data_IF_480751139825
#
_entry.id   IF_480751139825
#
_cell.length_a   1.000
_cell.length_b   1.000
_cell.length_c   1.000
_cell.angle_alpha   90.00
_cell.angle_beta   90.00
_cell.angle_gamma   90.00
#
_symmetry.space_group_name_H-M   'P 1'
#
loop_
_entity.id
_entity.type
_entity.pdbx_description
1 polymer ?
#
# COMPACT_ATOMS: atom_id res chain seq x y z
N UNK A 1 2.68 10.24 -21.31
CA UNK A 1 2.38 9.28 -22.16
C UNK A 1 3.54 7.92 -22.04
N UNK A 2 4.34 7.46 -21.27
CA UNK A 2 4.82 6.34 -21.40
C UNK A 2 4.56 4.96 -21.74
N UNK A 3 4.79 4.48 -23.48
CA UNK A 3 4.49 3.40 -24.16
C UNK A 3 5.89 2.73 -23.58
N UNK A 4 5.94 1.99 -22.41
CA UNK A 4 6.57 1.03 -22.84
C UNK A 4 5.73 -0.86 -23.58
N UNK A 5 6.66 -0.17 -25.07
CA UNK A 5 6.82 -1.29 -25.48
C UNK A 5 6.98 -2.70 -24.57
N UNK A 6 6.77 -3.73 -23.96
CA UNK A 6 6.72 -4.82 -23.49
C UNK A 6 8.38 -4.97 -24.37
N UNK A 7 9.32 -5.53 -23.49
CA UNK A 7 10.48 -6.51 -24.76
C UNK A 7 10.15 -7.80 -24.55
N UNK A 8 10.08 -7.90 -25.70
CA UNK A 8 9.90 -9.80 -25.99
C UNK A 8 10.64 -10.24 -25.37
N UNK A 9 10.01 -11.36 -24.61
CA UNK A 9 10.81 -12.55 -23.62
C UNK A 9 11.07 -11.69 -22.10
N UNK A 10 10.72 -10.63 -21.59
CA UNK A 10 10.62 -10.57 -20.35
C UNK A 10 9.38 -10.70 -19.48
N UNK A 11 9.11 -12.20 -19.30
CA UNK A 11 7.70 -12.24 -18.13
C UNK A 11 8.15 -11.99 -17.12
N UNK A 12 7.29 -10.90 -16.49
CA UNK A 12 7.27 -10.15 -15.46
C UNK A 12 6.87 -11.59 -14.47
N UNK A 13 7.28 -11.35 -13.07
CA UNK A 13 7.17 -12.56 -12.10
C UNK A 13 5.88 -11.90 -11.55
N UNK A 14 4.81 -12.78 -11.74
CA UNK A 14 3.05 -12.28 -11.32
C UNK A 14 3.16 -11.98 -9.93
N UNK A 15 3.80 -12.52 -9.06
CA UNK A 15 4.14 -11.85 -7.70
C UNK A 15 4.73 -10.59 -7.67
N UNK A 16 5.42 -9.41 -8.39
CA UNK A 16 6.22 -8.77 -8.45
C UNK A 16 4.30 -7.86 -8.95
N UNK A 17 3.70 -8.27 -9.55
CA UNK A 17 2.08 -7.69 -10.26
C UNK A 17 1.51 -7.17 -9.16
N UNK A 18 1.44 -8.59 -8.16
CA UNK A 18 0.13 -8.76 -6.81
C UNK A 18 0.85 -8.05 -5.93
N UNK A 19 1.85 -7.83 -5.42
CA UNK A 19 2.76 -7.83 -4.10
C UNK A 19 3.34 -6.65 -4.09
N UNK A 20 4.21 -5.80 -5.46
CA UNK A 20 4.81 -5.05 -5.55
C UNK A 20 6.33 -5.25 -5.37
N UNK A 21 6.88 -4.45 -4.85
CA UNK A 21 8.60 -4.34 -4.88
C UNK A 21 8.96 -5.89 -4.04
N UNK A 22 8.46 -6.00 -3.09
CA UNK A 22 9.36 -6.79 -1.92
C UNK A 22 8.68 -8.62 -2.14
N UNK A 23 7.93 -8.45 -3.40
CA UNK A 23 7.62 -9.96 -3.71
C UNK A 23 7.94 -11.18 -3.17
N UNK A 24 9.41 -10.91 -3.58
CA UNK A 24 11.01 -11.96 -3.21
C UNK A 24 11.08 -12.81 -2.03
N UNK A 25 10.31 -12.06 -0.86
CA UNK A 25 9.96 -12.80 0.56
C UNK A 25 8.64 -13.21 0.27
N UNK A 26 7.40 -13.49 -0.44
CA UNK A 26 6.73 -14.34 -0.73
C UNK A 26 6.39 -15.23 -1.44
N UNK A 27 6.33 -16.60 -1.07
CA UNK A 27 6.32 -17.47 -1.67
C UNK A 27 5.06 -18.58 -1.56
N UNK A 28 4.57 -19.32 -2.91
CA UNK A 28 3.08 -19.82 -2.46
C UNK A 28 3.77 -21.02 -1.56
N UNK A 29 2.29 -21.05 -0.86
CA UNK A 29 2.30 -22.02 0.43
C UNK A 29 2.43 -23.76 0.09
N UNK A 30 3.63 -24.67 0.21
CA UNK A 30 3.01 -25.61 -0.39
C UNK A 30 3.19 -26.94 0.86
N UNK A 31 2.79 -26.71 2.31
CA UNK A 31 2.47 -27.09 3.30
C UNK A 31 1.27 -27.66 3.36
N UNK A 32 0.91 -28.49 2.86
CA UNK A 32 -0.71 -29.68 3.12
C UNK A 32 -1.13 -29.45 4.13
N UNK A 33 -0.73 -29.41 5.60
CA UNK A 33 -1.65 -29.35 6.47
C UNK A 33 -2.26 -28.08 6.44
N UNK A 34 -1.49 -26.78 5.95
CA UNK A 34 -2.16 -25.80 6.45
C UNK A 34 -2.87 -25.58 4.96
N UNK A 35 -2.84 -25.80 3.83
CA UNK A 35 -3.48 -25.93 2.56
C UNK A 35 -5.16 -26.20 2.69
N UNK A 36 -4.54 -27.29 3.71
CA UNK A 36 -6.10 -28.33 3.61
C UNK A 36 -6.51 -27.46 4.84
N UNK A 37 -6.18 -27.23 5.78
CA UNK A 37 -6.77 -25.99 6.77
C UNK A 37 -7.61 -25.29 6.12
N UNK A 38 -6.63 -24.19 5.48
CA UNK A 38 -7.57 -23.20 4.59
C UNK A 38 -8.67 -23.86 3.57
N UNK A 39 -8.61 -24.86 3.20
CA UNK A 39 -9.42 -25.00 2.26
C UNK A 39 -10.75 -25.61 3.01
N UNK A 40 -10.59 -26.45 3.93
CA UNK A 40 -11.50 -26.78 5.32
C UNK A 40 -12.37 -25.91 5.57
N UNK A 41 -12.23 -24.71 5.87
CA UNK A 41 -12.81 -23.47 6.20
C UNK A 41 -14.12 -23.08 5.64
N UNK A 42 -15.21 -22.96 6.37
CA UNK A 42 -16.37 -22.82 5.70
C UNK A 42 -16.48 -21.24 5.33
N UNK A 43 -15.79 -20.34 5.91
CA UNK A 43 -15.66 -18.90 5.58
C UNK A 43 -15.40 -19.21 3.87
N UNK A 44 -14.32 -19.87 3.80
CA UNK A 44 -13.81 -20.04 2.84
C UNK A 44 -14.72 -20.76 1.17
N UNK A 45 -15.56 -21.74 1.93
CA UNK A 45 -16.35 -22.57 1.13
C UNK A 45 -17.87 -21.54 0.89
N UNK A 46 -18.09 -20.82 2.04
CA UNK A 46 -19.42 -20.16 1.64
C UNK A 46 -19.02 -19.18 -0.04
N UNK A 47 -19.88 -19.81 -0.95
CA UNK A 47 -19.74 -18.61 -1.70
C UNK A 47 -20.37 -17.60 -1.93
N UNK A 48 -21.04 -16.92 -1.02
CA UNK A 48 -21.30 -15.42 -0.46
C UNK A 48 -20.66 -14.70 -1.20
N UNK A 49 -19.54 -14.50 -1.70
CA UNK A 49 -18.83 -14.02 -2.46
C UNK A 49 -18.47 -14.40 -4.02
N UNK A 50 -18.82 -15.69 -4.07
CA UNK A 50 -18.90 -16.07 -5.28
C UNK A 50 -17.49 -16.43 -5.89
N UNK A 51 -16.31 -16.34 -5.26
CA UNK A 51 -14.87 -16.57 -5.23
C UNK A 51 -15.05 -17.93 -5.65
N UNK A 52 -14.18 -18.54 -6.90
CA UNK A 52 -14.25 -20.27 -7.10
C UNK A 52 -12.85 -20.66 -6.65
N UNK A 53 -11.81 -19.76 -7.11
CA UNK A 53 -10.53 -20.17 -6.97
C UNK A 53 -9.71 -19.35 -6.10
N UNK A 54 -8.92 -20.18 -5.30
CA UNK A 54 -8.12 -19.83 -4.18
C UNK A 54 -6.25 -20.37 -4.47
N UNK A 55 -5.59 -19.06 -3.90
CA UNK A 55 -4.33 -18.97 -4.09
C UNK A 55 -3.41 -19.31 -2.50
N UNK A 56 -2.35 -19.64 -2.21
CA UNK A 56 -2.20 -19.27 -0.57
C UNK A 56 -0.42 -18.89 -0.87
N UNK A 57 -0.24 -17.90 -0.09
CA UNK A 57 1.04 -17.37 0.20
C UNK A 57 1.29 -17.15 1.28
N UNK A 58 2.76 -17.51 1.70
CA UNK A 58 3.46 -17.21 2.63
C UNK A 58 4.47 -16.12 2.58
N UNK A 59 5.01 -15.77 3.84
CA UNK A 59 6.00 -14.39 4.10
C UNK A 59 6.47 -14.97 5.44
N UNK A 60 7.97 -15.34 5.22
CA UNK A 60 8.46 -16.17 6.65
C UNK A 60 9.87 -15.14 7.05
N UNK A 61 9.53 -14.44 8.67
CA UNK A 61 10.44 -13.83 9.06
C UNK A 61 10.76 -14.21 10.67
N UNK A 62 11.90 -13.59 11.42
CA UNK A 62 12.23 -14.58 12.57
C UNK A 62 10.90 -14.23 13.88
N UNK A 63 10.61 -13.15 13.67
CA UNK A 63 9.49 -13.10 14.55
C UNK A 63 8.05 -13.71 14.31
N UNK A 64 7.74 -14.29 13.02
CA UNK A 64 6.42 -14.64 12.54
C UNK A 64 6.16 -14.85 10.78
N UNK A 65 5.33 -15.56 10.60
CA UNK A 65 4.51 -15.80 9.50
C UNK A 65 3.81 -15.41 9.23
N UNK A 66 3.56 -14.35 7.75
CA UNK A 66 1.91 -13.75 7.35
C UNK A 66 1.57 -14.94 6.03
N UNK A 67 0.57 -15.18 6.53
CA UNK A 67 0.02 -16.10 5.30
C UNK A 67 -1.13 -14.81 4.19
N UNK A 68 -1.19 -14.81 3.41
CA UNK A 68 -2.05 -14.30 2.46
C UNK A 68 -2.92 -15.54 1.42
N UNK A 69 -3.90 -15.56 1.61
CA UNK A 69 -4.90 -16.23 0.77
C UNK A 69 -5.55 -14.87 -0.28
N UNK A 70 -5.58 -15.41 -1.44
CA UNK A 70 -6.21 -14.89 -2.97
C UNK A 70 -7.34 -15.54 -2.99
N UNK A 71 -8.03 -14.53 -3.54
CA UNK A 71 -9.20 -15.32 -3.72
C UNK A 71 -10.25 -14.43 -5.28
N UNK A 72 -10.72 -15.13 -6.07
CA UNK A 72 -11.06 -14.88 -7.28
C UNK A 72 -12.42 -15.50 -8.52
N UNK A 73 -13.21 -14.87 -8.65
CA UNK A 73 -13.75 -15.58 -9.55
C UNK A 73 -13.16 -16.43 -11.00
N UNK A 74 -12.23 -15.84 -11.07
CA UNK A 74 -11.21 -16.07 -12.30
C UNK A 74 -10.38 -17.29 -11.95
N UNK A 75 -9.55 -18.03 -13.00
CA UNK A 75 -8.95 -18.93 -12.36
C UNK A 75 -7.81 -18.19 -12.34
N UNK A 76 -6.95 -18.76 -11.11
CA UNK A 76 -5.73 -17.82 -10.11
C UNK A 76 -4.46 -18.73 -11.33
N UNK A 77 -4.53 -18.86 -12.25
CA UNK A 77 -3.33 -18.97 -13.06
C UNK A 77 -2.17 -17.89 -13.34
N UNK A 78 -0.94 -18.35 -13.53
CA UNK A 78 0.30 -17.28 -13.65
C UNK A 78 -0.24 -16.53 -14.96
N UNK A 79 -0.93 -16.69 -16.03
CA UNK A 79 -0.78 -15.83 -17.38
C UNK A 79 -2.08 -14.87 -16.73
N UNK A 80 -3.37 -15.22 -16.04
CA UNK A 80 -4.12 -14.92 -15.46
C UNK A 80 -3.29 -13.68 -14.93
N UNK A 81 -3.27 -14.30 -13.43
CA UNK A 81 -2.52 -12.77 -12.87
C UNK A 81 -0.99 -12.56 -13.69
N UNK A 82 -0.96 -12.46 -14.14
CA UNK A 82 0.56 -11.46 -15.27
C UNK A 82 -0.33 -10.39 -16.14
N UNK A 83 -1.98 -10.76 -16.25
CA UNK A 83 -2.57 -9.80 -16.90
C UNK A 83 -3.89 -9.07 -15.85
N UNK A 84 -3.61 -8.92 -14.43
CA UNK A 84 -5.28 -9.12 -14.12
C UNK A 84 -5.65 -7.73 -14.46
N UNK A 85 -5.01 -6.83 -14.35
CA UNK A 85 -5.10 -5.33 -14.48
C UNK A 85 -5.84 -5.08 -16.08
N UNK A 86 -5.32 -5.71 -17.02
CA UNK A 86 -5.66 -5.81 -18.06
C UNK A 86 -6.92 -5.98 -18.61
N UNK A 87 -7.00 -7.31 -18.04
CA UNK A 87 -8.52 -8.19 -17.96
C UNK A 87 -9.88 -7.95 -16.88
N UNK A 88 -9.52 -6.92 -16.29
CA UNK A 88 -10.22 -6.08 -14.93
C UNK A 88 -10.44 -7.27 -14.56
N UNK A 89 -9.65 -7.97 -13.41
CA UNK A 89 -10.46 -9.26 -12.80
C UNK A 89 -10.32 -9.17 -11.51
N UNK A 90 -11.46 -9.39 -10.46
CA UNK A 90 -11.68 -8.91 -9.39
C UNK A 90 -10.54 -9.63 -8.11
N UNK A 91 -9.37 -9.37 -8.08
CA UNK A 91 -8.87 -10.31 -6.67
C UNK A 91 -9.30 -10.30 -5.54
N UNK A 92 -9.48 -10.56 -4.49
CA UNK A 92 -9.41 -10.44 -2.85
C UNK A 92 -8.26 -10.99 -2.37
N UNK A 93 -7.66 -10.54 -1.41
CA UNK A 93 -6.81 -10.73 -0.51
C UNK A 93 -6.82 -10.86 1.14
N UNK A 94 -6.75 -12.16 1.60
CA UNK A 94 -7.19 -12.14 2.96
C UNK A 94 -5.91 -12.18 3.60
N UNK A 95 -5.52 -11.70 4.92
CA UNK A 95 -4.26 -11.82 5.47
C UNK A 95 -4.24 -12.39 7.10
N UNK A 96 -3.76 -13.74 7.07
CA UNK A 96 -3.68 -14.23 8.23
C UNK A 96 -2.31 -14.45 9.14
N UNK A 97 -2.34 -14.77 10.41
CA UNK A 97 -1.13 -14.65 11.14
C UNK A 97 -1.71 -15.70 11.81
N UNK A 98 -0.63 -16.58 12.46
CA UNK A 98 -0.41 -18.01 13.35
C UNK A 98 -0.40 -18.15 14.58
N UNK A 99 -1.01 -17.20 15.88
CA UNK A 99 -0.47 -17.11 17.04
C UNK A 99 -0.99 -18.12 18.16
N UNK A 100 -0.10 -19.01 18.48
CA UNK A 100 -0.18 -19.59 19.54
C UNK A 100 -1.15 -21.32 18.71
N UNK A 101 -1.09 -21.50 17.60
CA UNK A 101 -1.53 -22.91 16.80
C UNK A 101 -2.83 -22.28 15.96
N UNK A 102 -3.57 -21.23 16.36
CA UNK A 102 -4.49 -20.69 15.67
C UNK A 102 -4.80 -19.59 14.81
N UNK A 103 -5.40 -19.90 14.01
CA UNK A 103 -5.17 -18.51 12.62
C UNK A 103 -6.12 -17.30 12.82
N UNK A 104 -5.22 -16.19 13.01
CA UNK A 104 -6.03 -15.04 13.13
C UNK A 104 -6.03 -14.38 11.55
N UNK A 105 -7.17 -13.61 11.21
CA UNK A 105 -7.76 -12.93 10.20
C UNK A 105 -7.18 -11.34 10.67
N UNK A 106 -6.25 -10.36 10.06
CA UNK A 106 -5.13 -9.42 10.35
C UNK A 106 -6.11 -8.18 9.37
N UNK A 107 -6.14 -8.73 8.34
CA UNK A 107 -6.57 -8.09 6.97
C UNK A 107 -7.47 -8.24 6.01
N UNK A 108 -8.55 -7.61 5.37
CA UNK A 108 -8.93 -8.23 4.07
C UNK A 108 -9.54 -6.82 3.32
N UNK A 109 -9.11 -7.16 1.88
CA UNK A 109 -9.40 -6.19 1.06
C UNK A 109 -9.32 -6.71 -0.18
N UNK A 110 -9.76 -5.88 -1.46
CA UNK A 110 -9.04 -6.04 -3.03
C UNK A 110 -7.82 -5.88 -3.33
N UNK A 111 -7.19 -6.37 -3.77
CA UNK A 111 -5.89 -6.18 -4.84
C UNK A 111 -6.29 -5.38 -5.71
N UNK A 112 -6.76 -5.71 -6.33
CA UNK A 112 -8.07 -5.10 -7.23
C UNK A 112 -9.72 -4.94 -7.74
N UNK A 113 -10.07 -4.06 -7.53
CA UNK A 113 -11.65 -4.28 -8.09
C UNK A 113 -12.00 -2.91 -9.39
N UNK A 114 -12.60 -2.88 -9.75
CA UNK A 114 -13.24 -1.81 -10.52
C UNK A 114 -14.33 -2.07 -10.42
N UNK A 115 -15.13 -0.21 -9.75
CA UNK A 115 -16.54 0.02 -9.86
C UNK A 115 -16.92 1.08 -11.02
N UNK A 116 -18.13 0.28 -11.35
CA UNK A 116 -19.11 1.13 -11.93
C UNK A 116 -20.03 1.46 -11.84
N UNK A 117 -20.35 3.09 -12.36
CA UNK A 117 -21.70 3.49 -11.92
C UNK A 117 -22.48 3.89 -13.51
N UNK A 118 -23.69 3.18 -13.83
CA UNK A 118 -24.19 3.44 -14.78
C UNK A 118 -25.44 4.33 -14.66
N UNK A 119 -25.64 6.10 -15.24
CA UNK A 119 -26.64 6.94 -15.15
C UNK A 119 -26.66 7.60 -16.46
N UNK A 120 -28.18 8.44 -16.38
CA UNK A 120 -28.61 8.91 -17.67
C UNK A 120 -27.61 9.97 -18.18
N UNK A 121 -27.61 10.88 -16.90
CA UNK A 121 -26.72 12.30 -16.89
C UNK A 121 -25.17 12.26 -16.70
N UNK A 122 -24.87 11.36 -15.50
CA UNK A 122 -23.70 10.82 -14.93
C UNK A 122 -23.60 9.44 -14.92
N UNK A 123 -22.43 9.39 -15.80
CA UNK A 123 -22.04 7.81 -15.40
C UNK A 123 -19.84 7.77 -15.23
N UNK A 124 -19.83 6.46 -14.47
CA UNK A 124 -18.02 6.64 -14.07
C UNK A 124 -17.70 5.37 -13.50
N UNK A 125 -16.57 5.17 -13.54
CA UNK A 125 -15.42 4.11 -13.51
C UNK A 125 -14.46 4.10 -12.46
N UNK A 126 -14.61 3.81 -11.01
CA UNK A 126 -13.17 3.42 -10.69
C UNK A 126 -12.59 2.48 -10.48
N UNK A 127 -11.37 2.58 -10.40
CA UNK A 127 -10.22 1.56 -10.22
C UNK A 127 -10.18 1.59 -9.30
N UNK A 128 -9.86 0.37 -8.54
CA UNK A 128 -9.26 0.49 -7.07
C UNK A 128 -7.89 -0.39 -6.73
N UNK A 129 -6.87 0.19 -6.08
CA UNK A 129 -5.93 -0.68 -5.59
C UNK A 129 -5.90 -1.11 -4.26
N UNK A 130 -5.58 -2.15 -3.80
CA UNK A 130 -5.35 -1.92 -2.49
C UNK A 130 -3.94 -3.63 -2.26
N UNK A 131 -3.39 -3.19 -1.05
CA UNK A 131 -3.03 -4.11 -0.56
C UNK A 131 -2.03 -3.58 0.63
N UNK A 132 -1.31 -5.06 1.31
CA UNK A 132 -0.90 -5.53 2.33
C UNK A 132 0.70 -5.14 2.23
N UNK A 133 1.22 -4.62 2.92
CA UNK A 133 2.73 -4.55 3.05
C UNK A 133 2.97 -5.08 4.42
N UNK A 134 4.46 -6.19 4.57
CA UNK A 134 4.88 -6.13 6.18
C UNK A 134 6.24 -4.95 6.00
N UNK A 135 6.13 -4.67 6.87
CA UNK A 135 7.23 -3.53 7.34
C UNK A 135 7.78 -4.11 8.26
N UNK A 136 8.95 -4.66 7.77
CA UNK A 136 10.13 -5.57 8.49
C UNK A 136 11.42 -4.33 8.24
N UNK A 137 12.43 -4.78 9.46
CA UNK A 137 13.71 -4.41 9.73
C UNK A 137 14.66 -5.60 10.18
N UNK A 138 15.43 -6.09 9.50
CA UNK A 138 16.91 -7.12 9.70
C UNK A 138 16.23 -8.67 9.97
N UNK A 139 14.51 -8.94 8.73
CA UNK A 139 14.20 -9.86 8.59
C UNK A 139 13.20 -9.83 10.02
N UNK A 140 12.66 -9.25 10.75
CA UNK A 140 11.61 -8.98 11.85
C UNK A 140 10.51 -7.96 11.24
N UNK A 141 9.15 -8.41 12.01
CA UNK A 141 8.43 -7.56 11.37
C UNK A 141 8.06 -6.77 12.21
N UNK A 142 7.91 -5.18 11.72
CA UNK A 142 7.60 -4.25 13.06
C UNK A 142 6.12 -4.31 12.80
N UNK A 143 5.63 -4.22 12.09
CA UNK A 143 4.42 -4.11 11.66
C UNK A 143 3.56 -4.28 10.35
N UNK A 144 1.97 -4.18 9.63
CA UNK A 144 1.49 -4.26 8.58
C UNK A 144 0.62 -2.95 7.98
N UNK A 145 1.55 -2.62 7.14
CA UNK A 145 1.30 -1.85 6.54
C UNK A 145 -0.42 -1.96 5.35
N UNK A 146 -1.59 -1.91 5.98
CA UNK A 146 -2.37 -1.63 4.42
C UNK A 146 -2.89 -0.10 4.02
N UNK A 147 -3.04 -0.22 2.65
CA UNK A 147 -3.09 0.81 1.69
C UNK A 147 -4.07 0.19 0.77
N UNK A 148 -4.56 1.46 0.29
CA UNK A 148 -5.73 1.48 -1.20
C UNK A 148 -5.48 2.71 -1.43
N UNK A 149 -5.15 3.02 -3.27
CA UNK A 149 -5.57 3.99 -3.69
C UNK A 149 -6.45 3.83 -4.83
N UNK A 150 -7.44 4.92 -5.14
CA UNK A 150 -8.68 4.41 -6.28
C UNK A 150 -8.34 5.70 -6.98
N UNK A 151 -8.93 5.78 -8.10
CA UNK A 151 -9.13 6.62 -9.39
C UNK A 151 -10.32 6.62 -9.89
N UNK A 152 -11.31 7.69 -9.51
CA UNK A 152 -12.71 7.54 -10.50
C UNK A 152 -13.20 8.84 -11.05
N UNK A 153 -13.18 8.21 -12.91
CA UNK A 153 -13.70 9.03 -13.83
C UNK A 153 -14.91 9.28 -13.80
N UNK A 154 -15.65 10.49 -13.62
CA UNK A 154 -17.18 10.43 -13.60
C UNK A 154 -17.10 11.19 -15.09
N UNK A 155 -18.00 11.06 -15.81
CA UNK A 155 -18.19 11.36 -17.58
C UNK A 155 -19.60 12.05 -17.57
N UNK A 156 -20.00 13.38 -17.53
CA UNK A 156 -21.31 13.86 -17.48
C UNK A 156 -21.38 14.37 -18.92
N UNK A 157 -22.75 13.59 -19.41
CA UNK A 157 -23.34 13.56 -20.00
C UNK A 157 -24.38 15.29 -20.11
N UNK A 158 -24.01 15.28 -21.83
CA UNK A 158 -24.96 16.88 -21.51
C UNK A 158 -26.31 16.73 -21.88
N UNK A 159 -27.06 17.34 -21.27
CA UNK A 159 -28.53 17.35 -21.02
C UNK A 159 -29.61 18.09 -22.24
N UNK A 160 -28.84 18.47 -23.31
CA UNK A 160 -29.36 19.12 -24.32
C UNK A 160 -28.75 18.52 -26.00
N UNK A 161 -28.60 18.36 -26.95
CA UNK A 161 -27.99 18.38 -28.41
C UNK A 161 -27.05 19.51 -28.56
N UNK A 162 -26.91 20.22 -27.68
CA UNK A 162 -26.05 21.67 -28.24
C UNK A 162 -25.44 21.58 -26.83
N UNK A 163 -25.84 20.98 -25.86
CA UNK A 163 -24.46 20.73 -24.83
C UNK A 163 -23.11 19.78 -25.23
N UNK A 164 -22.05 20.48 -23.93
CA UNK A 164 -20.45 19.34 -24.05
C UNK A 164 -20.91 18.72 -22.63
N UNK A 165 -20.44 17.93 -23.39
CA UNK A 165 -19.89 16.55 -22.43
C UNK A 165 -18.61 16.69 -21.68
N UNK A 166 -18.16 16.57 -19.99
CA UNK A 166 -16.75 16.58 -19.70
C UNK A 166 -16.74 15.77 -18.82
N UNK A 167 -15.31 15.63 -18.38
CA UNK A 167 -14.86 14.34 -17.06
C UNK A 167 -13.98 15.22 -16.16
N UNK A 168 -14.41 14.76 -14.98
CA UNK A 168 -13.79 14.78 -13.57
C UNK A 168 -13.03 13.68 -13.23
N UNK A 169 -11.82 13.87 -12.47
CA UNK A 169 -11.11 13.06 -11.66
C UNK A 169 -11.59 12.88 -10.55
N UNK A 170 -11.73 11.92 -9.55
CA UNK A 170 -11.22 11.93 -8.26
C UNK A 170 -10.37 10.94 -8.04
N UNK A 171 -9.71 10.88 -6.75
CA UNK A 171 -8.50 10.45 -6.43
C UNK A 171 -8.75 10.49 -5.01
N UNK A 172 -8.54 9.05 -4.30
CA UNK A 172 -8.52 8.66 -2.92
C UNK A 172 -7.40 7.98 -2.57
N UNK A 173 -7.20 7.98 -1.40
CA UNK A 173 -6.08 6.78 -0.72
C UNK A 173 -6.33 6.70 1.00
N UNK A 174 -6.07 5.80 0.96
CA UNK A 174 -6.12 5.19 3.01
C UNK A 174 -4.34 4.63 2.96
N UNK A 175 -4.46 4.77 4.14
CA UNK A 175 -3.29 3.90 4.65
C UNK A 175 -3.37 3.62 5.84
N UNK A 176 -3.16 2.23 6.65
CA UNK A 176 -3.25 2.32 7.83
C UNK A 176 -2.12 1.33 8.04
N UNK A 177 -1.73 1.55 9.75
CA UNK A 177 -0.41 0.31 10.39
C UNK A 177 -0.45 0.32 11.54
N UNK A 178 -0.51 -1.10 11.33
CA UNK A 178 -0.98 -2.29 12.66
C UNK A 178 0.75 -2.74 13.08
N UNK A 179 1.21 -1.87 14.62
CA UNK A 179 2.27 -2.85 15.12
C UNK A 179 2.09 -4.29 15.00
N UNK A 180 3.11 -4.92 14.70
CA UNK A 180 3.00 -6.70 14.69
C UNK A 180 2.97 -7.34 16.20
N UNK A 181 3.13 -6.86 17.40
CA UNK A 181 3.15 -6.90 18.51
C UNK A 181 1.44 -6.50 19.26
N UNK A 182 1.41 -5.85 18.41
CA UNK A 182 -0.85 -5.64 18.85
C UNK A 182 -1.84 -6.55 17.77
N UNK A 183 -1.36 -7.26 16.94
CA UNK A 183 -1.73 -7.92 16.16
C UNK A 183 -1.82 -9.46 16.57
N UNK A 184 -0.53 -9.66 17.61
CA UNK A 184 -0.25 -10.98 18.22
C UNK A 184 -1.43 -11.07 19.47
N UNK A 185 -2.03 -9.89 20.08
CA UNK A 185 -2.78 -9.89 21.42
C UNK A 185 -4.41 -10.43 20.94
N UNK A 186 -4.40 -11.97 21.18
CA UNK A 186 -5.50 -12.43 21.03
C UNK A 186 -6.47 -12.54 21.68
N UNK A 187 -6.75 -11.43 22.69
CA UNK A 187 -7.90 -10.75 23.09
C UNK A 187 -8.47 -9.47 21.88
N UNK A 188 -7.82 -9.21 20.63
CA UNK A 188 -8.64 -9.24 19.72
C UNK A 188 -9.59 -9.42 18.52
N UNK A 189 -9.05 -10.85 19.23
CA UNK A 189 -9.83 -11.68 17.99
C UNK A 189 -11.22 -13.03 18.58
N UNK A 190 -11.87 -12.86 18.13
CA UNK A 190 -12.90 -13.79 18.48
C UNK A 190 -13.27 -15.17 17.45
N UNK A 191 -14.14 -16.14 17.19
CA UNK A 191 -14.08 -17.22 16.92
C UNK A 191 -15.02 -16.54 15.22
N UNK A 192 -14.88 -17.21 13.93
CA UNK A 192 -15.72 -16.89 12.92
C UNK A 192 -16.64 -17.94 13.11
N UNK A 193 -18.42 -17.27 12.35
CA UNK A 193 -19.13 -18.15 13.43
C UNK A 193 -19.26 -19.64 12.19
N UNK A 194 -19.04 -20.61 12.72
CA UNK A 194 -19.01 -22.00 12.03
C UNK A 194 -17.76 -22.47 11.96
N UNK A 195 -16.66 -21.80 12.15
CA UNK A 195 -15.00 -21.97 12.51
C UNK A 195 -14.53 -22.15 13.60
N UNK A 196 -14.27 -23.03 13.66
CA UNK A 196 -13.54 -23.10 15.27
C UNK A 196 -12.23 -22.44 15.43
N UNK A 197 -11.22 -22.36 14.37
CA UNK A 197 -9.97 -22.31 14.48
C UNK A 197 -9.64 -20.96 13.57
N UNK A 198 -10.93 -19.88 12.63
CA UNK A 198 -10.72 -19.02 12.09
C UNK A 198 -11.03 -17.72 12.84
N UNK A 199 -10.28 -16.79 13.52
CA UNK A 199 -10.66 -15.87 14.12
C UNK A 199 -10.27 -14.37 13.73
N UNK A 200 -11.76 -14.11 13.44
CA UNK A 200 -11.80 -12.35 13.50
C UNK A 200 -11.30 -11.44 14.36
N UNK A 201 -10.83 -10.34 13.43
CA UNK A 201 -11.04 -8.85 14.79
C UNK A 201 -12.60 -8.91 14.91
N UNK A 202 -12.54 -8.72 16.54
CA UNK A 202 -13.66 -8.26 17.03
C UNK A 202 -14.45 -6.69 17.14
N UNK A 203 -15.42 -6.58 16.54
CA UNK A 203 -16.28 -5.41 16.64
C UNK A 203 -16.44 -4.94 17.57
N UNK A 204 -16.01 -4.76 18.84
CA UNK A 204 -16.28 -4.08 19.99
C UNK A 204 -14.64 -4.06 20.24
N UNK A 205 -13.89 -4.32 19.78
CA UNK A 205 -12.48 -3.49 20.02
C UNK A 205 -11.82 -3.06 18.64
N UNK A 206 -10.96 -1.81 19.41
CA UNK A 206 -10.15 -0.77 18.64
C UNK A 206 -8.48 -1.57 18.66
N UNK A 207 -7.97 -2.03 17.59
CA UNK A 207 -6.89 -2.20 17.25
C UNK A 207 -5.86 -1.20 17.63
N UNK A 208 -4.49 -0.69 18.28
CA UNK A 208 -3.82 0.25 17.87
C UNK A 208 -3.96 0.61 16.26
N UNK A 209 -4.13 1.74 15.66
CA UNK A 209 -3.97 1.99 14.24
C UNK A 209 -3.15 3.36 13.73
N UNK A 210 -1.96 3.26 13.04
CA UNK A 210 -1.85 4.66 12.54
C UNK A 210 -2.11 4.70 11.45
N UNK A 211 -2.62 5.76 11.17
CA UNK A 211 -3.56 6.48 9.96
C UNK A 211 -2.31 7.38 9.18
N UNK A 212 -2.28 6.74 7.89
CA UNK A 212 -1.22 8.22 7.01
C UNK A 212 -2.62 8.27 6.09
N UNK A 213 -2.63 9.55 5.61
CA UNK A 213 -2.98 10.57 5.16
C UNK A 213 -1.74 10.67 3.75
N UNK A 214 -2.11 10.29 2.41
CA UNK A 214 -1.18 10.58 1.42
C UNK A 214 -0.96 11.29 0.03
N UNK A 215 -0.90 11.75 -0.63
CA UNK A 215 -1.08 12.10 -1.90
C UNK A 215 -1.15 11.06 -2.88
N UNK A 216 -2.04 11.37 -4.04
CA UNK A 216 -2.24 9.81 -5.04
C UNK A 216 -0.89 9.42 -5.22
N UNK A 217 -0.65 8.20 -5.45
CA UNK A 217 0.55 7.48 -6.11
C UNK A 217 0.48 7.59 -7.47
N UNK A 218 2.04 7.34 -8.35
CA UNK A 218 1.61 7.04 -9.47
C UNK A 218 1.25 5.27 -9.78
N UNK A 219 0.31 5.46 -10.39
CA UNK A 219 0.00 3.47 -10.43
C UNK A 219 0.70 3.27 -11.98
N UNK A 220 1.83 2.64 -12.33
CA UNK A 220 1.81 1.52 -12.78
C UNK A 220 0.50 0.80 -14.06
N UNK A 221 0.65 0.88 -15.30
CA UNK A 221 -0.41 -0.49 -15.53
C UNK A 221 -0.24 -1.52 -15.47
N UNK A 222 1.00 -2.29 -15.21
CA UNK A 222 1.52 -2.81 -15.54
C UNK A 222 1.50 -4.02 -13.71
N UNK A 223 2.23 -3.00 -13.13
CA UNK A 223 2.90 -3.34 -11.34
C UNK A 223 2.48 -1.87 -10.90
N UNK A 224 0.95 -1.89 -10.37
CA UNK A 224 0.22 -0.60 -9.63
C UNK A 224 1.21 -0.85 -8.52
N UNK A 225 1.51 -1.08 -7.50
CA UNK A 225 1.91 -1.52 -6.06
C UNK A 225 3.61 -1.15 -6.36
N UNK A 226 4.29 -0.14 -7.96
CA UNK A 226 5.44 -0.15 -8.03
C UNK A 226 6.09 0.75 -7.48
N UNK A 227 4.87 2.00 -6.99
CA UNK A 227 5.69 3.74 -6.80
C UNK A 227 4.52 3.87 -5.40
N UNK A 228 3.71 2.94 -4.87
CA UNK A 228 3.07 2.92 -3.73
C UNK A 228 3.08 3.26 -2.63
N UNK A 229 2.27 3.70 -2.02
CA UNK A 229 3.22 4.65 -0.47
C UNK A 229 3.67 3.72 0.64
N UNK A 230 3.59 2.03 0.55
CA UNK A 230 4.56 0.90 1.22
C UNK A 230 5.85 1.15 0.89
N UNK A 231 6.44 1.99 -0.35
CA UNK A 231 7.79 1.91 -0.80
C UNK A 231 8.77 3.12 0.33
N UNK A 232 7.50 3.83 0.96
CA UNK A 232 8.36 4.66 1.67
C UNK A 232 8.47 4.80 2.89
N UNK A 233 8.11 3.29 3.41
CA UNK A 233 8.14 2.83 4.31
C UNK A 233 8.96 1.05 4.41
N UNK A 234 9.47 0.60 3.38
CA UNK A 234 9.60 -1.06 3.13
C UNK A 234 11.29 -1.03 3.62
N UNK A 235 11.92 -0.07 4.06
CA UNK A 235 13.74 -0.06 4.23
C UNK A 235 14.17 -0.79 3.22
N UNK A 236 13.72 -0.63 2.32
CA UNK A 236 14.62 -0.25 0.94
C UNK A 236 14.97 0.47 0.09
N UNK A 237 15.94 1.29 0.27
CA UNK A 237 16.22 2.72 -0.55
C UNK A 237 16.24 2.42 -1.98
N UNK A 238 16.12 1.60 -2.35
CA UNK A 238 15.85 1.38 -4.00
C UNK A 238 14.22 0.98 -4.52
N UNK A 239 13.33 1.13 -3.70
CA UNK A 239 11.86 1.30 -4.12
C UNK A 239 11.82 3.01 -3.81
N UNK A 240 10.57 3.08 -4.23
CA UNK A 240 10.06 4.82 -3.90
C UNK A 240 8.67 4.98 -3.80
N UNK A 241 8.25 5.80 -2.98
CA UNK A 241 6.69 6.38 -3.20
C UNK A 241 6.70 7.10 -4.24
N UNK A 242 6.19 7.56 -5.24
CA UNK A 242 6.11 8.41 -6.30
C UNK A 242 4.71 9.09 -6.53
N UNK A 243 4.68 10.35 -6.48
CA UNK A 243 3.33 10.88 -6.45
C UNK A 243 2.91 11.01 -7.60
N UNK A 244 1.50 11.11 -8.31
CA UNK A 244 0.87 11.40 -9.39
C UNK A 244 -0.34 12.56 -9.05
N UNK A 245 0.30 13.51 -9.03
CA UNK A 245 -0.71 14.82 -8.44
C UNK A 245 -0.35 15.82 -9.71
N UNK A 246 -1.21 16.75 -9.94
CA UNK A 246 -1.30 17.70 -10.98
C UNK A 246 -0.14 18.86 -10.78
N UNK A 247 -0.14 18.76 -9.02
CA UNK A 247 0.45 20.46 -8.55
C UNK A 247 2.03 19.63 -8.22
N UNK A 248 2.39 18.66 -8.50
CA UNK A 248 3.53 17.93 -7.69
C UNK A 248 3.83 18.33 -6.12
N UNK A 249 3.10 17.96 -5.46
CA UNK A 249 3.03 18.46 -3.64
C UNK A 249 2.90 16.97 -3.22
N UNK A 250 3.88 16.64 -2.27
CA UNK A 250 3.97 15.67 -2.17
C UNK A 250 3.23 16.30 -0.43
N UNK A 251 2.19 15.31 0.26
CA UNK A 251 1.41 16.01 1.70
C UNK A 251 1.35 14.38 1.67
N UNK A 252 2.19 14.19 3.20
CA UNK A 252 1.90 12.86 4.55
C UNK A 252 1.91 12.91 5.86
N UNK A 253 1.34 12.76 6.35
CA UNK A 253 0.20 12.69 7.82
C UNK A 253 -0.22 11.57 8.26
N UNK A 254 1.11 11.65 9.51
CA UNK A 254 0.52 10.39 10.05
C UNK A 254 -0.18 10.87 12.07
N UNK A 255 -1.61 10.10 11.91
CA UNK A 255 -2.36 10.42 12.81
C UNK A 255 -2.71 8.97 13.53
N UNK A 256 -3.00 8.83 14.78
CA UNK A 256 -3.39 7.98 15.62
C UNK A 256 -3.89 8.67 17.09
N UNK A 257 -5.12 7.98 17.97
CA UNK A 257 -5.29 8.44 18.87
C UNK A 257 -4.23 8.01 20.17
N UNK A 258 -2.88 6.48 19.58
CA UNK A 258 -2.23 6.30 20.13
C UNK A 258 -1.26 6.78 19.84
N UNK A 259 -0.92 7.45 19.22
CA UNK A 259 0.75 8.12 18.73
C UNK A 259 0.45 9.62 20.18
N UNK A 260 1.74 8.79 20.77
CA UNK A 260 1.97 9.78 21.98
C UNK A 260 2.51 10.70 21.42
N UNK A 261 3.14 11.44 22.21
CA UNK A 261 3.21 12.93 21.99
C UNK A 261 4.71 13.32 20.71
N UNK A 262 5.09 14.56 20.62
CA UNK A 262 5.07 15.40 19.66
C UNK A 262 5.86 14.13 18.51
N UNK A 263 6.36 14.34 17.45
CA UNK A 263 7.42 14.07 17.05
C UNK A 263 8.68 14.89 17.20
N UNK A 264 9.98 14.28 17.30
CA UNK A 264 10.77 15.16 17.35
C UNK A 264 12.56 15.29 16.63
N UNK A 265 12.29 14.11 15.92
CA UNK A 265 12.91 13.69 14.09
C UNK A 265 12.41 13.14 13.25
N UNK A 266 12.90 13.66 11.73
CA UNK A 266 12.21 12.98 10.60
C UNK A 266 12.98 12.35 10.10
N UNK A 267 13.43 11.08 9.34
CA UNK A 267 14.71 10.32 8.80
C UNK A 267 13.29 10.48 7.65
N UNK A 268 14.55 10.87 6.22
CA UNK A 268 14.10 10.63 4.89
C UNK A 268 15.23 10.89 3.94
N UNK A 269 15.04 9.32 3.03
CA UNK A 269 15.50 9.46 1.94
C UNK A 269 15.05 9.84 0.73
N UNK A 270 15.52 11.09 -0.05
CA UNK A 270 15.25 11.88 -0.18
C UNK A 270 14.87 12.12 -1.94
N UNK A 271 13.94 11.85 -3.06
CA UNK A 271 13.92 11.25 -4.53
C UNK A 271 14.03 9.52 -4.87
N UNK A 272 13.96 9.75 -6.02
CA UNK A 272 14.52 8.00 -6.28
C UNK A 272 15.50 7.18 -5.90
N UNK A 273 15.78 6.88 -5.40
CA UNK A 273 17.52 6.78 -4.40
C UNK A 273 17.72 5.39 -5.05
N UNK A 274 17.16 4.61 -6.40
CA UNK A 274 17.58 3.33 -6.82
C UNK A 274 19.19 3.47 -7.11
N UNK A 275 18.87 4.75 -8.13
CA UNK A 275 20.50 5.07 -8.59
C UNK A 275 20.32 6.61 -8.84
N UNK A 276 21.78 7.01 -8.99
CA UNK A 276 21.80 8.30 -9.11
C UNK A 276 20.87 8.63 -10.82
N UNK A 277 20.72 8.24 -11.52
CA UNK A 277 20.17 8.38 -12.67
C UNK A 277 18.55 8.81 -12.56
N UNK A 278 18.05 8.16 -11.69
CA UNK A 278 16.40 8.06 -11.66
C UNK A 278 16.59 9.27 -10.44
N UNK A 279 17.57 9.08 -9.34
CA UNK A 279 17.33 10.37 -8.64
C UNK A 279 17.46 11.59 -9.17
N UNK A 280 18.10 12.12 -10.44
CA UNK A 280 18.31 12.99 -11.33
C UNK A 280 17.21 13.49 -12.17
N UNK A 281 16.82 12.68 -12.45
CA UNK A 281 15.39 12.43 -13.77
C UNK A 281 14.59 12.94 -13.07
N UNK A 282 14.02 12.77 -11.54
CA UNK A 282 12.61 13.17 -11.01
C UNK A 282 13.31 14.06 -10.30
N UNK A 283 12.00 14.89 -9.87
CA UNK A 283 12.11 15.77 -8.65
C UNK A 283 11.80 15.52 -7.21
N UNK A 284 12.99 15.64 -6.49
CA UNK A 284 13.16 15.57 -5.10
C UNK A 284 13.04 16.93 -4.37
N UNK A 285 12.33 16.20 -3.23
CA UNK A 285 11.69 17.51 -2.29
C UNK A 285 13.80 18.51 -2.08
N UNK A 286 12.84 20.02 -2.06
CA UNK A 286 14.01 20.87 -1.59
C UNK A 286 13.69 21.38 -0.44
N UNK A 287 12.29 21.97 0.06
CA UNK A 287 11.75 22.34 0.73
C UNK A 287 10.17 21.83 1.37
N UNK A 288 10.24 21.39 2.90
CA UNK A 288 9.46 21.04 3.57
C UNK A 288 8.44 21.69 4.03
N UNK A 289 7.30 21.79 4.70
CA UNK A 289 6.62 22.60 5.58
C UNK A 289 5.58 21.85 6.52
N UNK A 290 5.40 22.22 8.15
CA UNK A 290 4.53 21.70 8.82
C UNK A 290 2.94 22.14 8.58
N UNK A 291 2.20 21.40 8.86
CA UNK A 291 0.86 21.78 8.18
C UNK A 291 0.16 22.70 9.74
N UNK A 292 0.68 22.52 10.76
CA UNK A 292 0.03 23.22 11.84
C UNK A 292 0.88 24.25 12.32
N UNK A 293 2.36 24.51 11.41
CA UNK A 293 3.08 25.39 12.09
C UNK A 293 4.00 25.34 12.98
N UNK A 294 3.45 24.09 13.37
CA UNK A 294 4.73 23.67 14.54
C UNK A 294 6.26 23.39 14.12
N UNK A 295 6.62 23.04 13.32
CA UNK A 295 7.93 22.59 12.95
C UNK A 295 7.83 24.22 11.82
N UNK A 296 9.44 24.93 11.53
CA UNK A 296 9.79 25.72 10.46
C UNK A 296 9.86 25.08 9.26
N UNK A 297 9.69 25.78 7.96
CA UNK A 297 9.71 24.91 6.78
C UNK A 297 11.48 25.06 7.55
N UNK A 298 11.66 23.21 6.13
CA UNK A 298 13.52 22.76 6.29
C UNK A 298 13.77 22.35 4.76
N UNK A 299 15.08 22.80 4.60
CA UNK A 299 15.20 22.58 3.73
C UNK A 299 16.28 21.61 3.66
N UNK A 300 15.58 20.51 2.96
CA UNK A 300 16.60 19.15 2.64
C UNK A 300 17.90 19.31 1.22
N UNK A 301 18.86 18.39 1.57
CA UNK A 301 19.68 18.07 0.82
C UNK A 301 19.69 17.50 -0.52
N UNK A 302 19.64 18.28 -1.25
CA UNK A 302 20.17 17.55 -2.97
C UNK A 302 21.41 16.70 -3.15
N UNK A 303 21.32 16.06 -4.46
CA UNK A 303 22.48 14.67 -4.16
C UNK A 303 23.51 14.17 -3.24
N UNK A 304 21.88 13.63 -2.41
CA UNK A 304 22.04 12.76 -1.28
C UNK A 304 21.45 11.40 -1.33
N UNK A 305 21.64 10.59 -1.47
CA UNK A 305 21.16 9.35 -1.47
C UNK A 305 20.70 8.45 -0.47
N UNK A 306 21.85 9.09 0.69
CA UNK A 306 21.94 8.34 2.06
C UNK A 306 20.56 9.03 2.65
N UNK A 307 19.91 8.34 4.10
CA UNK A 307 19.46 8.85 4.99
C UNK A 307 19.52 10.24 5.30
N UNK A 308 18.81 11.14 5.23
CA UNK A 308 19.07 12.74 5.92
C UNK A 308 18.22 12.56 7.74
N UNK A 309 18.64 13.16 8.48
CA UNK A 309 17.47 13.09 9.45
C UNK A 309 17.70 14.53 10.35
N UNK A 310 16.79 15.16 10.16
CA UNK A 310 16.30 16.21 10.54
C UNK A 310 15.36 16.50 11.97
N UNK A 311 15.87 17.68 12.49
CA UNK A 311 14.67 17.97 13.56
C UNK A 311 13.72 18.59 13.44
N UNK A 312 12.46 17.42 13.96
CA UNK A 312 10.89 17.93 12.97
C UNK A 312 9.65 17.63 14.00
N UNK A 313 9.45 18.42 14.47
CA UNK A 313 8.09 18.33 15.53
C UNK A 313 6.95 18.35 14.99
N UNK A 314 6.48 17.49 13.65
CA UNK A 314 4.91 17.11 13.47
C UNK A 314 5.30 15.69 12.71
N UNK A 315 4.19 14.99 12.77
CA UNK A 315 4.07 13.60 12.18
C UNK A 315 3.66 14.09 10.89
N UNK A 316 3.52 14.94 10.28
CA UNK A 316 3.20 15.11 8.80
C UNK A 316 3.95 16.33 7.85
N UNK A 317 3.88 16.47 7.29
CA UNK A 317 4.11 17.50 6.05
C UNK A 317 3.91 17.55 4.99
N UNK A 318 4.01 18.79 4.20
CA UNK A 318 4.02 19.04 2.57
C UNK A 318 5.21 19.49 2.20
N UNK A 319 5.41 19.24 1.06
CA UNK A 319 6.44 19.79 -0.47
C UNK A 319 6.25 21.24 -0.55
N UNK A 320 7.04 22.15 0.08
CA UNK A 320 6.86 23.47 -0.45
C UNK A 320 7.82 23.87 -1.81
N UNK A 321 8.74 23.03 -2.12
CA UNK A 321 9.65 23.43 -3.23
C UNK A 321 10.44 22.15 -3.56
N UNK A 322 10.66 21.89 -4.76
CA UNK A 322 11.34 20.77 -5.50
C UNK A 322 12.82 21.28 -6.32
N UNK A 323 13.51 20.36 -6.43
CA UNK A 323 15.04 20.38 -7.21
C UNK A 323 14.19 19.62 -8.39
N UNK A 324 14.16 20.28 -9.05
CA UNK A 324 13.89 20.02 -10.76
C UNK A 324 14.49 18.64 -11.29
N UNK A 325 13.68 17.62 -11.61
CA UNK A 325 14.26 16.62 -12.17
C UNK A 325 14.45 17.09 -13.82
N UNK A 326 15.49 16.01 -14.57
CA UNK A 326 16.01 15.98 -15.97
C UNK A 326 15.05 15.71 -17.03
N UNK A 327 13.67 15.17 -16.07
CA UNK A 327 12.90 13.86 -17.45
C UNK A 327 11.53 14.13 -16.86
N UNK A 328 11.13 14.04 -15.59
CA UNK A 328 10.23 13.80 -15.15
C UNK A 328 10.00 14.66 -14.16
N UNK A 329 8.28 14.87 -13.94
CA UNK A 329 8.15 15.77 -13.19
C UNK A 329 7.69 15.45 -11.69
N UNK A 330 7.59 13.96 -12.05
CA UNK A 330 6.98 13.21 -10.56
C UNK A 330 8.42 13.30 -9.37
N UNK A 331 7.65 13.36 -8.28
CA UNK A 331 8.46 13.89 -6.47
C UNK A 331 8.32 12.34 -6.39
N UNK A 332 9.19 12.46 -5.43
CA UNK A 332 9.85 10.96 -4.93
C UNK A 332 10.00 10.81 -3.89
N UNK A 333 10.00 9.78 -2.80
CA UNK A 333 10.81 10.09 -1.49
C UNK A 333 10.83 7.84 -1.76
N UNK A 334 12.11 7.63 -1.21
CA UNK A 334 12.51 6.51 -1.01
C UNK A 334 12.40 5.72 0.24
N UNK A 335 12.53 6.63 1.48
CA UNK A 335 12.03 6.29 2.74
C UNK A 335 11.70 7.44 3.64
N UNK A 336 11.05 6.94 4.71
CA UNK A 336 10.51 8.39 5.38
C UNK A 336 10.14 7.40 6.84
N UNK A 337 10.08 7.76 7.85
CA UNK A 337 10.01 7.38 9.35
C UNK A 337 10.17 8.69 10.15
N UNK A 338 9.39 8.78 11.50
CA UNK A 338 9.46 9.75 12.53
C UNK A 338 10.10 9.15 13.53
N UNK A 339 10.80 9.65 14.72
CA UNK A 339 11.13 9.68 15.42
C UNK A 339 10.05 10.34 16.71
N UNK A 340 9.42 9.74 17.32
CA UNK A 340 8.69 10.01 18.80
C UNK A 340 9.20 10.49 19.73
N UNK A 341 8.81 11.56 20.76
CA UNK A 341 9.70 12.15 22.09
C UNK A 341 10.41 10.88 22.73
N UNK A 342 9.83 9.85 22.95
CA UNK A 342 10.69 8.56 23.33
C UNK A 342 11.84 8.21 22.89
N UNK A 343 12.27 8.48 21.80
CA UNK A 343 13.89 8.48 21.53
C UNK A 343 13.55 7.18 19.64
N UNK A 344 11.85 6.27 19.79
CA UNK A 344 12.12 5.08 19.26
C UNK A 344 11.49 5.44 17.98
N UNK A 345 11.90 5.28 16.52
CA UNK A 345 11.47 5.62 15.19
C UNK A 345 10.33 4.85 15.04
N UNK A 346 9.19 5.09 14.39
CA UNK A 346 8.07 4.51 14.11
C UNK A 346 7.77 2.96 13.66
N UNK A 347 8.65 3.08 11.82
CA UNK A 347 9.06 2.06 11.38
C UNK A 347 9.99 0.69 11.43
N UNK A 348 10.55 1.56 12.62
CA UNK A 348 12.15 0.03 13.04
C UNK A 348 12.48 -0.21 14.64
N UNK A 349 11.27 0.03 14.95
CA UNK A 349 11.42 -0.38 16.35
C UNK A 349 10.79 -1.70 16.63
#
# INVERSE_FOLDING_TARGET
>A
MLIFTTIPGFTYEYREILFGNNYENITECTDDEILKYFKSQKSIQDEDYGDKYVRLFEENYENGTIYRLLTSYETLNDENLSKIYENKMRLRQWVYIKVNGVFHEISYGYIYIRNSGDGTVTSWNEDNYGNVSVIERNNNIIGILEFNSAKRVISHSADSDDGESWETTERSTSANFKYWKDLQNESFYKNWLGDECLHLIRKDVEIPVINIDYSYPLIDKVRPFKYTIQNAFDGNPSTSYVEDTEDSTIKISLYSKNLNSNCIKMKIINGYAQNEMLYKNNNRIKVIDSFNEKSTAVTLKDKNLEPQIINWIDYGFYVKEFYKGKKYNDTCIAELDFQSENGNWIFEK
#
